data_IF_202741726635
#
_entry.id   IF_202741726635
#
_cell.length_a   1.000
_cell.length_b   1.000
_cell.length_c   1.000
_cell.angle_alpha   90.00
_cell.angle_beta   90.00
_cell.angle_gamma   90.00
#
_symmetry.space_group_name_H-M   'P 1'
#
loop_
_entity.id
_entity.type
_entity.pdbx_description
1 polymer ?
#
# COMPACT_ATOMS: atom_id res chain seq x y z
N UNK A 1 -7.97 35.19 8.40
CA UNK A 1 -8.58 33.65 8.19
C UNK A 1 -10.00 33.52 7.96
N UNK A 2 -10.80 33.28 7.24
CA UNK A 2 -12.35 33.06 7.36
C UNK A 2 -11.81 31.43 7.82
N UNK A 3 -12.45 30.79 9.22
CA UNK A 3 -12.42 29.65 9.74
C UNK A 3 -13.33 28.66 8.77
N UNK A 4 -14.38 28.82 7.88
CA UNK A 4 -15.04 28.40 7.09
C UNK A 4 -13.62 27.59 6.00
N UNK A 5 -13.24 28.37 5.12
CA UNK A 5 -12.52 27.83 4.02
C UNK A 5 -11.12 26.57 4.60
N UNK A 6 -11.00 26.92 5.87
CA UNK A 6 -9.90 26.31 6.15
C UNK A 6 -10.45 24.56 6.67
N UNK A 7 -11.76 24.66 7.39
CA UNK A 7 -12.22 23.47 7.22
C UNK A 7 -12.93 22.67 6.03
N UNK A 8 -12.85 23.85 4.84
CA UNK A 8 -13.22 22.82 3.77
C UNK A 8 -11.41 22.11 3.36
N UNK A 9 -10.60 23.00 3.12
CA UNK A 9 -9.45 22.34 2.40
C UNK A 9 -9.03 21.00 3.18
N UNK A 10 -9.17 21.53 5.12
CA UNK A 10 -9.36 20.30 6.04
C UNK A 10 -10.26 19.05 5.45
N UNK A 11 -11.65 19.07 5.14
CA UNK A 11 -12.05 18.16 5.22
C UNK A 11 -11.47 17.60 3.68
N UNK A 12 -11.81 18.33 2.42
CA UNK A 12 -10.83 17.56 0.90
C UNK A 12 -9.99 16.50 1.08
N UNK A 13 -8.96 17.33 2.00
CA UNK A 13 -7.75 16.28 2.54
C UNK A 13 -8.34 15.10 3.19
N UNK A 14 -8.78 15.41 4.21
CA UNK A 14 -9.64 14.27 5.26
C UNK A 14 -10.18 12.93 4.28
N UNK A 15 -10.65 13.84 3.12
CA UNK A 15 -11.49 13.07 1.97
C UNK A 15 -10.79 12.51 1.00
N UNK A 16 -9.47 12.79 1.12
CA UNK A 16 -8.06 12.05 -0.14
C UNK A 16 -8.07 11.16 0.86
N UNK A 17 -7.62 11.37 2.16
CA UNK A 17 -6.94 10.38 3.42
C UNK A 17 -7.67 8.78 3.35
N UNK A 18 -9.15 9.32 3.32
CA UNK A 18 -10.25 7.97 3.09
C UNK A 18 -9.94 7.50 2.31
N UNK A 19 -10.07 8.24 0.75
CA UNK A 19 -9.89 7.56 -0.64
C UNK A 19 -8.57 6.58 -0.53
N UNK A 20 -7.24 7.35 0.32
CA UNK A 20 -6.09 6.46 -0.14
C UNK A 20 -6.37 5.34 1.04
N UNK A 21 -6.71 5.22 2.16
CA UNK A 21 -6.91 4.36 3.34
C UNK A 21 -7.99 3.13 2.24
N UNK A 22 -9.16 2.98 1.56
CA UNK A 22 -9.60 2.05 0.54
C UNK A 22 -8.95 1.66 -0.68
N UNK A 23 -8.16 2.67 -0.92
CA UNK A 23 -7.47 2.20 -1.91
C UNK A 23 -6.25 1.33 -2.10
N UNK A 24 -5.70 1.61 -0.90
CA UNK A 24 -4.21 0.78 -0.26
C UNK A 24 -4.91 -0.64 -0.24
N UNK A 25 -6.23 -0.41 0.37
CA UNK A 25 -6.75 -2.45 0.56
C UNK A 25 -7.36 -2.32 -0.62
N UNK A 26 -7.70 -2.25 -1.54
CA UNK A 26 -7.80 -2.96 -2.70
C UNK A 26 -6.93 -3.25 -3.35
N UNK A 27 -5.50 -2.52 -3.85
CA UNK A 27 -4.52 -1.98 -4.45
C UNK A 27 -3.49 -3.74 -3.75
N UNK A 28 -3.80 -4.16 -2.62
CA UNK A 28 -3.07 -4.84 -1.87
C UNK A 28 -3.60 -6.25 -2.26
N UNK A 29 -5.32 -6.39 -2.19
CA UNK A 29 -5.47 -7.77 -2.66
C UNK A 29 -5.47 -7.55 -4.23
N UNK A 30 -5.59 -6.85 -5.17
CA UNK A 30 -5.41 -7.32 -6.35
C UNK A 30 -4.72 -7.48 -7.38
N UNK A 31 -3.00 -7.48 -6.52
CA UNK A 31 -1.74 -7.62 -6.64
C UNK A 31 -1.55 -6.71 -8.13
N UNK A 32 -1.84 -5.80 -7.97
CA UNK A 32 -2.08 -4.39 -9.28
C UNK A 32 -0.29 -3.96 -9.58
N UNK A 33 -0.06 -3.55 -10.62
CA UNK A 33 1.26 -3.32 -11.17
C UNK A 33 2.14 -1.77 -10.48
N UNK A 34 3.09 -1.92 -10.55
CA UNK A 34 2.96 -0.45 -9.56
C UNK A 34 2.75 0.89 -10.27
N UNK A 35 3.52 0.93 -11.26
CA UNK A 35 3.02 1.84 -12.46
C UNK A 35 1.35 2.36 -12.34
N UNK A 36 0.37 1.00 -12.61
CA UNK A 36 -0.96 1.22 -12.93
C UNK A 36 -1.59 2.42 -11.41
N UNK A 37 -1.14 1.20 -10.09
CA UNK A 37 -1.68 1.98 -9.15
C UNK A 37 -0.61 3.52 -9.01
N UNK A 38 0.26 3.89 -8.89
CA UNK A 38 0.59 5.02 -8.72
C UNK A 38 -0.40 6.27 -9.98
N UNK A 39 -0.48 5.93 -11.13
CA UNK A 39 -1.00 6.42 -12.33
C UNK A 39 -2.75 6.41 -11.62
N UNK A 40 -3.73 5.64 -11.10
CA UNK A 40 -4.93 5.83 -10.42
C UNK A 40 -5.14 6.50 -9.12
N UNK A 41 -4.20 6.24 -8.58
CA UNK A 41 -3.72 7.11 -7.12
C UNK A 41 -3.64 8.61 -7.26
N UNK A 42 -2.61 8.65 -8.29
CA UNK A 42 -2.37 10.05 -8.64
C UNK A 42 -3.56 10.39 -9.24
N UNK A 43 -4.15 10.26 -10.27
CA UNK A 43 -5.24 10.57 -10.51
C UNK A 43 -6.52 11.03 -9.44
N UNK A 44 -6.36 10.30 -9.03
CA UNK A 44 -7.52 10.72 -7.68
C UNK A 44 -6.75 11.99 -6.90
N UNK A 45 -5.59 11.90 -6.83
CA UNK A 45 -5.01 13.09 -5.37
C UNK A 45 -5.40 14.52 -6.72
N UNK A 46 -4.63 14.00 -8.08
CA UNK A 46 -4.78 15.28 -9.06
C UNK A 46 -5.92 15.79 -8.86
N UNK A 47 -7.46 14.98 -8.51
CA UNK A 47 -8.90 15.98 -8.48
C UNK A 47 -8.68 16.52 -7.69
N UNK A 48 -8.09 15.57 -6.49
CA UNK A 48 -8.21 16.45 -4.64
C UNK A 48 -7.37 17.37 -5.20
N UNK A 49 -6.50 17.85 -5.83
CA UNK A 49 -5.84 19.43 -5.81
C UNK A 49 -6.61 20.06 -6.50
N UNK A 50 -7.12 19.58 -7.82
CA UNK A 50 -8.41 20.46 -8.58
C UNK A 50 -9.22 21.44 -8.10
N UNK A 51 -9.83 20.41 -6.85
CA UNK A 51 -11.06 20.76 -6.17
C UNK A 51 -10.35 21.71 -4.94
N UNK A 52 -9.27 21.32 -4.62
CA UNK A 52 -8.15 22.51 -4.04
C UNK A 52 -8.04 23.89 -4.45
N UNK A 53 -7.71 23.58 -5.79
CA UNK A 53 -7.72 25.12 -6.47
C UNK A 53 -8.88 25.53 -7.18
N UNK A 54 -10.20 25.02 -7.16
CA UNK A 54 -11.70 25.42 -7.52
C UNK A 54 -12.36 25.59 -5.87
N UNK A 55 -11.65 25.48 -5.10
CA UNK A 55 -12.64 26.00 -3.81
C UNK A 55 -11.59 27.26 -3.37
N UNK A 56 -10.80 28.40 -3.98
CA UNK A 56 -10.38 28.94 -3.72
C UNK A 56 -10.67 30.14 -2.42
N UNK A 57 -9.69 29.61 -1.64
CA UNK A 57 -9.83 30.24 -0.32
C UNK A 57 -9.30 31.73 -0.33
N UNK A 58 -10.16 32.81 -0.51
CA UNK A 58 -9.55 34.23 -0.92
C UNK A 58 -9.69 34.77 0.91
N UNK A 59 -8.45 34.84 1.51
CA UNK A 59 -8.25 35.30 2.80
C UNK A 59 -8.64 37.01 2.26
N UNK A 60 -8.18 37.70 1.46
CA UNK A 60 -8.36 39.16 1.22
C UNK A 60 -8.74 39.22 0.05
N UNK A 61 -9.43 40.68 -0.75
CA UNK A 61 -9.75 40.63 -1.98
C UNK A 61 -8.66 40.79 -2.95
N UNK A 62 -8.80 39.55 -3.67
CA UNK A 62 -7.40 39.05 -4.72
C UNK A 62 -6.13 38.39 -3.82
N UNK A 63 -6.20 37.99 -2.93
CA UNK A 63 -5.32 36.61 -2.60
C UNK A 63 -5.99 35.98 -1.80
N UNK A 64 -5.83 34.25 -2.70
CA UNK A 64 -5.85 32.94 -2.16
C UNK A 64 -5.10 32.38 -1.98
N UNK A 65 -5.33 31.43 -0.43
CA UNK A 65 -4.61 30.70 -0.58
C UNK A 65 -4.67 29.30 -0.86
N UNK A 66 -3.47 28.59 -1.40
CA UNK A 66 -4.36 27.23 -2.15
C UNK A 66 -3.08 26.52 -2.02
N UNK A 67 -3.31 25.23 -0.94
CA UNK A 67 -2.72 24.30 -0.73
C UNK A 67 -2.60 22.60 -1.60
N UNK A 68 -2.70 23.26 -2.78
CA UNK A 68 -2.79 22.59 -3.85
C UNK A 68 -1.58 21.48 -4.10
N UNK A 69 0.26 22.09 -3.57
CA UNK A 69 0.94 21.52 -3.71
C UNK A 69 0.97 20.25 -2.44
N UNK A 70 0.15 20.20 -1.18
CA UNK A 70 -0.21 19.39 -0.25
C UNK A 70 -0.37 18.40 -1.48
N UNK A 71 -1.84 17.27 -1.96
CA UNK A 71 -1.93 16.44 -1.87
C UNK A 71 -0.79 15.65 -3.15
N UNK A 72 -0.39 17.12 -3.70
CA UNK A 72 0.76 16.26 -4.91
C UNK A 72 1.91 15.58 -4.22
N UNK A 73 2.34 16.76 -3.33
CA UNK A 73 3.37 16.07 -2.35
C UNK A 73 3.94 14.89 -1.87
N UNK A 74 2.22 14.47 -1.40
CA UNK A 74 1.69 13.62 -0.62
C UNK A 74 1.93 12.51 -1.36
N UNK A 75 1.25 12.29 -2.22
CA UNK A 75 1.33 11.03 -3.20
C UNK A 75 2.37 10.85 -3.92
N UNK A 76 3.27 11.72 -4.04
CA UNK A 76 4.35 11.37 -4.96
C UNK A 76 5.56 11.12 -4.22
N UNK A 77 5.67 11.44 -2.37
CA UNK A 77 6.11 10.76 -1.15
C UNK A 77 6.08 9.42 -1.30
N UNK A 78 4.62 9.42 -1.17
CA UNK A 78 4.25 7.56 -0.75
C UNK A 78 4.00 6.44 -1.93
N UNK A 79 3.48 6.90 -3.50
CA UNK A 79 3.42 6.19 -4.44
C UNK A 79 4.94 6.55 -5.69
N UNK A 80 5.23 7.48 -5.35
CA UNK A 80 6.21 7.91 -6.06
C UNK A 80 6.23 8.55 -7.30
N UNK A 81 7.50 8.62 -8.41
CA UNK A 81 7.14 9.56 -9.67
C UNK A 81 6.18 9.43 -10.02
N UNK A 82 5.72 8.30 -10.61
CA UNK A 82 4.38 7.97 -11.17
C UNK A 82 2.99 8.70 -11.21
N UNK A 83 3.27 8.15 -9.28
CA UNK A 83 1.75 9.18 -8.48
C UNK A 83 1.88 10.65 -9.41
N UNK A 84 3.29 11.18 -8.56
CA UNK A 84 3.62 12.47 -7.88
C UNK A 84 3.23 13.28 -9.52
N UNK A 85 4.31 12.66 -11.21
CA UNK A 85 3.72 13.44 -11.93
C UNK A 85 2.38 13.30 -12.79
N UNK A 86 1.67 12.58 -12.06
CA UNK A 86 0.25 12.25 -12.64
C UNK A 86 -0.99 13.00 -12.15
N UNK A 87 -0.45 13.33 -10.76
CA UNK A 87 -1.02 14.30 -9.78
C UNK A 87 -0.94 15.89 -10.12
N UNK A 88 0.35 16.17 -10.48
CA UNK A 88 0.82 17.33 -10.90
C UNK A 88 0.33 17.68 -12.30
N UNK A 89 0.59 16.44 -13.42
CA UNK A 89 0.02 16.74 -14.48
C UNK A 89 -1.51 17.13 -14.48
N UNK A 90 -2.56 16.37 -13.64
CA UNK A 90 -3.65 16.94 -13.62
C UNK A 90 -4.01 18.51 -13.50
N UNK A 91 -3.32 18.67 -12.18
CA UNK A 91 -3.14 19.97 -11.54
C UNK A 91 -2.70 21.44 -12.37
N UNK A 92 -1.35 20.46 -12.84
CA UNK A 92 -0.82 21.84 -14.25
C UNK A 92 -1.70 21.85 -15.80
N UNK A 93 -2.97 20.99 -15.94
CA UNK A 93 -3.53 20.95 -17.06
C UNK A 93 -4.47 21.86 -16.53
N UNK A 94 -4.98 21.77 -15.53
CA UNK A 94 -6.44 22.94 -14.68
C UNK A 94 -5.73 24.43 -14.39
N UNK A 95 -4.23 24.41 -13.95
CA UNK A 95 -3.93 25.92 -13.64
C UNK A 95 -3.50 26.64 -15.31
N UNK A 96 -3.43 25.58 -16.30
CA UNK A 96 -2.93 26.17 -17.78
C UNK A 96 -4.37 26.39 -17.64
N UNK A 97 -5.66 26.52 -17.92
CA UNK A 97 -6.50 26.65 -18.31
C UNK A 97 -7.31 27.77 -17.20
N UNK A 98 -6.95 27.81 -16.20
CA UNK A 98 -7.57 29.23 -15.34
C UNK A 98 -6.59 30.38 -15.79
N UNK A 99 -5.57 30.48 -16.72
CA UNK A 99 -4.72 31.23 -16.67
C UNK A 99 -3.84 32.39 -16.35
N UNK A 100 -4.23 33.39 -16.32
CA UNK A 100 -2.58 34.61 -15.72
C UNK A 100 -1.55 34.40 -15.97
N UNK A 101 -0.84 35.47 -14.84
CA UNK A 101 0.69 36.00 -15.07
C UNK A 101 1.44 34.78 -14.28
N UNK A 102 1.10 34.20 -13.76
CA UNK A 102 1.64 32.81 -12.60
C UNK A 102 1.25 31.47 -12.89
N UNK A 103 0.66 31.40 -14.22
CA UNK A 103 0.23 30.00 -14.60
C UNK A 103 1.53 29.54 -15.23
N UNK A 104 2.71 29.86 -16.22
CA UNK A 104 3.66 29.15 -16.38
C UNK A 104 4.49 28.47 -15.03
N UNK A 105 4.77 29.68 -14.05
CA UNK A 105 6.33 29.53 -13.33
C UNK A 105 5.44 28.26 -11.96
N UNK A 106 3.55 28.39 -11.79
CA UNK A 106 3.22 28.12 -11.37
C UNK A 106 2.53 26.53 -11.87
N UNK A 107 2.68 25.95 -12.90
CA UNK A 107 2.77 24.93 -13.66
C UNK A 107 4.23 24.20 -13.35
N UNK A 108 5.52 24.47 -13.80
CA UNK A 108 6.32 24.47 -13.19
C UNK A 108 7.04 23.62 -12.11
N UNK A 109 6.44 24.34 -11.10
CA UNK A 109 6.43 24.73 -9.43
C UNK A 109 5.37 23.29 -9.20
N UNK A 110 4.60 22.67 -9.52
CA UNK A 110 3.23 21.61 -9.42
C UNK A 110 4.29 20.43 -10.05
N UNK A 111 4.74 20.20 -10.85
CA UNK A 111 5.80 19.37 -11.89
C UNK A 111 7.02 19.08 -10.78
N UNK A 112 7.39 19.85 -10.40
CA UNK A 112 8.90 19.80 -9.86
C UNK A 112 8.35 19.11 -8.58
N UNK A 113 7.25 19.65 -7.68
CA UNK A 113 6.93 19.16 -6.76
C UNK A 113 6.94 17.86 -6.36
N UNK A 114 5.92 17.12 -7.80
CA UNK A 114 5.34 16.03 -7.95
C UNK A 114 6.50 15.08 -8.26
N UNK A 115 7.82 15.29 -8.63
CA UNK A 115 8.94 14.94 -9.31
C UNK A 115 9.87 14.88 -7.96
N UNK A 116 10.16 15.85 -6.97
CA UNK A 116 11.34 15.77 -5.83
C UNK A 116 9.86 15.01 -5.05
N UNK A 117 9.03 14.95 -4.38
CA UNK A 117 7.98 13.92 -3.77
C UNK A 117 8.77 12.63 -3.85
N UNK A 118 8.52 12.42 -5.35
CA UNK A 118 8.65 11.34 -6.22
C UNK A 118 10.25 10.41 -5.68
N UNK A 119 11.02 10.85 -6.32
CA UNK A 119 12.39 11.00 -5.97
C UNK A 119 13.06 10.92 -4.59
N UNK A 120 12.17 11.60 -3.44
CA UNK A 120 12.13 11.45 -2.10
C UNK A 120 11.90 10.26 -1.80
N UNK A 121 10.29 9.56 -2.12
CA UNK A 121 9.53 8.69 -1.65
C UNK A 121 10.51 7.42 -2.24
N UNK A 122 11.13 7.41 -3.46
CA UNK A 122 11.90 6.28 -3.85
C UNK A 122 13.06 6.00 -2.83
N UNK A 123 13.73 6.79 -2.52
CA UNK A 123 14.54 6.86 -1.65
C UNK A 123 13.71 6.82 -0.02
N UNK A 124 12.72 7.04 0.36
CA UNK A 124 12.54 6.42 1.82
C UNK A 124 12.08 5.55 1.62
N UNK A 125 11.25 4.85 0.55
CA UNK A 125 11.20 3.19 0.47
C UNK A 125 12.71 2.40 1.21
N UNK A 126 13.62 2.79 0.08
CA UNK A 126 14.82 1.73 0.17
C UNK A 126 15.57 2.33 1.66
N UNK A 127 15.51 3.45 2.12
CA UNK A 127 16.01 3.68 3.66
C UNK A 127 15.11 3.45 4.95
N UNK A 128 13.90 2.43 4.92
CA UNK A 128 13.39 2.14 6.17
C UNK A 128 11.68 2.77 6.18
N UNK A 129 11.12 3.71 5.53
CA UNK A 129 10.27 4.54 5.04
C UNK A 129 10.08 6.01 5.61
N UNK A 130 8.95 6.64 5.41
CA UNK A 130 8.34 7.87 5.63
C UNK A 130 8.50 8.40 6.77
N UNK A 131 9.25 9.03 7.53
CA UNK A 131 9.28 9.65 9.18
C UNK A 131 9.31 11.34 8.59
N UNK A 132 9.25 11.34 10.03
CA UNK A 132 9.07 13.07 10.40
C UNK A 132 10.54 14.46 9.55
N UNK A 133 11.48 13.41 9.47
CA UNK A 133 12.68 14.12 8.60
C UNK A 133 12.54 13.97 7.00
N UNK A 134 11.77 12.92 6.44
CA UNK A 134 11.10 13.12 5.22
C UNK A 134 10.42 14.61 5.17
N UNK A 135 9.37 13.94 5.60
CA UNK A 135 8.13 14.93 5.75
C UNK A 135 8.67 16.65 6.04
N UNK A 136 9.60 17.05 7.17
CA UNK A 136 10.06 18.38 7.00
C UNK A 136 11.12 18.35 6.05
N UNK A 137 11.69 17.75 5.04
CA UNK A 137 12.21 18.04 4.14
C UNK A 137 11.93 18.20 2.90
N UNK A 138 10.13 17.17 2.90
CA UNK A 138 9.55 17.69 1.73
C UNK A 138 8.44 19.11 1.79
N UNK A 139 8.54 19.60 2.78
CA UNK A 139 7.69 20.57 3.07
C UNK A 139 8.77 22.24 2.88
N UNK A 140 10.02 21.73 3.40
CA UNK A 140 11.60 22.59 3.27
C UNK A 140 11.33 23.00 1.82
N UNK A 141 11.44 21.52 0.82
CA UNK A 141 11.59 21.92 -0.71
C UNK A 141 10.67 22.50 -1.29
N UNK A 142 9.30 22.32 -1.19
CA UNK A 142 7.80 22.69 -1.58
C UNK A 142 7.89 24.04 -1.50
N UNK A 143 8.55 24.65 -0.19
CA UNK A 143 8.79 25.66 -0.02
C UNK A 143 9.52 26.57 -1.02
N UNK A 144 10.54 25.97 -0.98
CA UNK A 144 12.03 26.89 -1.81
C UNK A 144 11.14 26.59 -3.47
N UNK A 145 10.59 25.48 -3.81
CA UNK A 145 10.03 25.66 -5.01
C UNK A 145 8.83 26.76 -5.13
N UNK A 146 8.04 26.73 -4.77
CA UNK A 146 7.14 27.79 -4.45
C UNK A 146 7.66 29.02 -4.18
N UNK A 147 8.61 29.52 -3.50
CA UNK A 147 9.65 30.49 -3.39
C UNK A 147 10.27 30.96 -4.95
N UNK A 148 10.70 29.73 -5.13
CA UNK A 148 11.46 30.40 -6.88
C UNK A 148 10.32 30.52 -7.89
N UNK A 149 9.46 29.99 -8.03
CA UNK A 149 8.17 30.23 -8.89
C UNK A 149 7.63 31.37 -8.60
N UNK A 150 7.50 31.92 -7.31
CA UNK A 150 7.11 33.59 -7.12
C UNK A 150 8.25 34.74 -7.62
N UNK A 151 9.44 34.38 -7.29
CA UNK A 151 10.30 34.88 -7.73
C UNK A 151 10.70 35.13 -9.07
N UNK A 152 10.45 34.15 -10.11
CA UNK A 152 10.48 34.17 -11.20
C UNK A 152 9.18 35.01 -12.44
N UNK A 153 8.06 35.86 -11.67
CA UNK A 153 7.39 37.15 -11.50
C UNK A 153 8.02 38.38 -11.29
N UNK A 154 9.26 38.05 -11.10
CA UNK A 154 10.08 39.46 -10.91
C UNK A 154 9.54 40.28 -10.16
N UNK A 155 8.97 41.65 -10.47
CA UNK A 155 9.14 43.06 -9.12
C UNK A 155 7.64 42.37 -8.25
N UNK A 156 6.61 41.73 -9.26
CA UNK A 156 5.55 41.39 -8.75
C UNK A 156 5.32 40.72 -8.15
N UNK A 157 5.98 39.40 -8.13
CA UNK A 157 5.69 38.12 -7.57
C UNK A 157 7.03 38.35 -6.17
N UNK A 158 8.14 38.98 -6.15
CA UNK A 158 8.70 39.41 -5.03
C UNK A 158 7.95 39.95 -3.81
N UNK A 159 6.76 40.88 -4.49
CA UNK A 159 6.37 41.50 -3.73
C UNK A 159 5.12 40.90 -3.19
N UNK A 160 4.24 40.05 -3.52
CA UNK A 160 3.41 39.18 -3.38
C UNK A 160 4.22 37.85 -2.65
N UNK A 161 4.87 37.20 -2.90
CA UNK A 161 5.67 36.91 -1.73
C UNK A 161 6.27 37.61 -0.55
N UNK A 162 6.73 38.48 -0.38
CA UNK A 162 7.08 39.26 0.59
C UNK A 162 5.72 39.41 1.46
N UNK A 163 4.63 39.66 1.15
CA UNK A 163 3.40 39.54 2.06
C UNK A 163 2.97 38.37 3.00
N UNK A 164 3.19 37.57 1.79
CA UNK A 164 2.61 36.37 2.13
C UNK A 164 3.46 34.84 2.16
N UNK A 165 4.84 35.10 2.62
CA UNK A 165 6.40 34.13 3.47
C UNK A 165 5.33 33.31 3.71
N UNK A 166 5.15 34.16 5.17
CA UNK A 166 5.12 33.56 6.30
C UNK A 166 3.63 32.30 6.16
N UNK A 167 2.55 32.93 5.43
CA UNK A 167 1.10 32.06 5.36
C UNK A 167 1.78 30.92 4.48
N UNK A 168 2.35 31.25 3.03
CA UNK A 168 3.08 29.96 2.26
C UNK A 168 3.72 28.53 3.41
N UNK A 169 4.68 29.53 4.39
CA UNK A 169 5.44 28.69 5.19
C UNK A 169 4.55 27.65 6.02
N UNK A 170 3.61 28.44 6.71
CA UNK A 170 2.47 27.76 7.72
C UNK A 170 1.57 26.69 6.80
N UNK A 171 1.23 26.98 5.66
CA UNK A 171 0.78 25.87 4.75
C UNK A 171 1.01 24.89 4.36
N UNK A 172 1.98 24.85 3.70
CA UNK A 172 3.56 24.27 3.56
C UNK A 172 3.80 23.12 5.09
N UNK A 173 4.03 23.72 6.05
CA UNK A 173 4.45 23.21 7.16
C UNK A 173 3.56 22.44 7.53
N UNK A 174 2.24 22.82 7.60
CA UNK A 174 0.90 22.50 9.13
C UNK A 174 0.86 21.27 7.65
N UNK A 175 0.07 21.70 6.53
CA UNK A 175 -0.38 21.26 4.93
C UNK A 175 0.59 19.85 5.02
N UNK A 176 1.93 19.54 4.64
CA UNK A 176 2.50 18.54 4.26
C UNK A 176 2.98 17.83 5.49
N UNK A 177 3.15 18.60 6.51
CA UNK A 177 3.78 17.89 7.87
C UNK A 177 2.51 17.18 8.90
N UNK A 178 1.23 17.65 9.09
CA UNK A 178 0.24 17.14 9.69
C UNK A 178 -0.42 16.43 8.37
N UNK A 179 -0.40 16.24 7.28
CA UNK A 179 -1.23 15.16 6.37
C UNK A 179 -0.04 14.50 6.01
N UNK A 180 1.08 14.44 6.05
CA UNK A 180 2.04 13.53 5.98
C UNK A 180 2.48 12.23 6.98
N UNK A 181 2.15 12.86 8.48
CA UNK A 181 2.05 11.82 9.14
C UNK A 181 0.27 11.21 9.54
N UNK A 182 -0.69 11.59 9.16
CA UNK A 182 -1.70 11.00 8.96
C UNK A 182 -1.53 10.24 8.17
N UNK A 183 -1.10 10.55 7.10
CA UNK A 183 -0.72 9.06 5.71
C UNK A 183 0.32 8.57 6.69
N UNK A 184 1.04 8.37 7.27
CA UNK A 184 2.03 7.83 8.19
C UNK A 184 1.27 6.43 8.84
N UNK A 185 0.18 7.65 9.74
CA UNK A 185 -0.50 6.71 10.59
C UNK A 185 -1.37 5.78 10.13
N UNK A 186 -1.82 6.15 8.93
CA UNK A 186 -3.38 5.50 8.27
C UNK A 186 -2.32 4.06 7.62
N UNK A 187 -1.22 4.45 6.82
CA UNK A 187 -0.30 2.97 5.82
C UNK A 187 -0.11 1.89 6.67
N UNK A 188 0.82 2.50 8.51
CA UNK A 188 1.25 2.04 9.19
C UNK A 188 0.17 0.74 10.69
N UNK A 189 -1.38 1.31 9.81
CA UNK A 189 -2.19 0.85 10.93
C UNK A 189 -2.84 0.43 9.65
N UNK A 190 -3.09 0.25 8.12
CA UNK A 190 -3.24 -1.11 7.54
C UNK A 190 -2.61 -1.67 7.08
N UNK A 191 -0.94 -1.87 7.54
CA UNK A 191 -0.09 -2.79 7.30
C UNK A 191 -0.12 -3.83 9.12
N UNK A 192 -0.37 -2.91 9.88
CA UNK A 192 -0.45 -3.93 11.23
C UNK A 192 -2.14 -4.87 11.02
N UNK A 193 -3.26 -3.98 10.56
CA UNK A 193 -4.24 -4.97 10.69
C UNK A 193 -3.94 -5.60 9.79
N UNK A 194 -3.33 -5.64 8.61
CA UNK A 194 -3.61 -6.74 8.01
C UNK A 194 -2.18 -7.95 8.40
N UNK A 195 -1.47 -7.51 8.84
CA UNK A 195 -0.29 -8.81 9.83
C UNK A 195 -1.36 -9.13 11.06
N UNK A 196 -1.77 -8.88 11.08
CA UNK A 196 -3.02 -9.34 12.62
C UNK A 196 -3.87 -10.05 11.90
N UNK A 197 -4.64 -9.50 10.72
CA UNK A 197 -5.34 -10.92 10.13
C UNK A 197 -4.79 -12.08 9.31
N UNK A 198 -3.33 -12.12 8.54
CA UNK A 198 -3.04 -12.82 8.32
C UNK A 198 -2.30 -14.39 9.17
N UNK A 199 -1.85 -13.45 10.69
CA UNK A 199 -1.66 -14.19 11.51
C UNK A 199 -2.41 -15.09 11.85
N UNK A 200 -4.04 -14.11 12.38
CA UNK A 200 -4.90 -15.23 12.60
C UNK A 200 -5.66 -16.40 12.56
N UNK A 201 -5.96 -15.75 10.74
CA UNK A 201 -5.61 -17.05 9.58
C UNK A 201 -4.84 -18.16 9.73
N UNK A 202 -3.21 -17.73 9.58
CA UNK A 202 -2.48 -18.77 10.13
C UNK A 202 -2.62 -19.56 11.06
N UNK A 203 -2.73 -18.72 12.34
CA UNK A 203 -3.08 -19.58 13.61
C UNK A 203 -4.22 -20.66 13.56
N UNK A 204 -5.31 -19.99 12.95
CA UNK A 204 -6.92 -21.12 12.95
C UNK A 204 -6.46 -22.44 12.24
N UNK A 205 -5.48 -21.92 11.06
CA UNK A 205 -6.22 -23.07 10.15
C UNK A 205 -4.37 -24.72 10.95
N UNK A 206 -3.51 -23.82 11.28
CA UNK A 206 -2.77 -24.73 11.86
C UNK A 206 -2.93 -25.49 13.03
N UNK A 207 -3.82 -24.49 13.84
CA UNK A 207 -4.10 -25.37 15.08
C UNK A 207 -5.57 -26.65 14.36
N UNK A 208 -5.91 -26.22 13.61
CA UNK A 208 -7.26 -26.91 12.73
C UNK A 208 -6.56 -28.31 12.06
N UNK A 209 -5.53 -27.85 11.43
CA UNK A 209 -4.44 -29.09 10.63
C UNK A 209 -3.85 -29.91 11.84
N UNK A 210 -3.09 -29.40 13.11
CA UNK A 210 -2.82 -30.18 14.07
C UNK A 210 -3.82 -31.50 14.68
N UNK A 211 -5.05 -30.97 14.83
CA UNK A 211 -6.04 -31.45 15.28
C UNK A 211 -6.40 -32.59 14.25
N UNK A 212 -6.37 -32.08 13.05
CA UNK A 212 -6.82 -33.22 12.04
C UNK A 212 -5.66 -34.38 12.23
N UNK A 213 -4.73 -33.78 11.99
CA UNK A 213 -3.37 -34.53 12.24
C UNK A 213 -3.46 -35.55 13.24
N UNK A 214 -4.06 -35.35 14.36
CA UNK A 214 -3.67 -36.19 15.13
C UNK A 214 -4.82 -37.02 14.74
N UNK A 215 -6.36 -36.98 14.81
CA UNK A 215 -7.46 -37.45 14.63
C UNK A 215 -6.92 -38.49 13.54
N UNK A 216 -6.05 -38.05 12.35
CA UNK A 216 -5.81 -38.92 11.28
C UNK A 216 -4.61 -40.04 11.39
N UNK A 217 -3.47 -39.66 12.28
CA UNK A 217 -2.88 -40.59 12.36
C UNK A 217 -3.20 -41.78 13.53
N UNK A 218 -4.36 -41.19 14.38
CA UNK A 218 -4.67 -42.28 15.28
C UNK A 218 -4.88 -43.76 14.54
N UNK A 219 -5.94 -43.88 13.69
CA UNK A 219 -6.56 -44.85 12.75
C UNK A 219 -5.44 -45.22 11.94
N UNK A 220 -4.78 -44.51 11.47
CA UNK A 220 -3.78 -44.72 9.94
C UNK A 220 -2.86 -45.74 10.73
N UNK A 221 -2.13 -45.43 12.53
CA UNK A 221 -1.15 -46.21 13.22
C UNK A 221 -1.39 -47.75 13.34
N UNK A 222 -3.15 -47.83 13.60
CA UNK A 222 -3.87 -49.27 13.40
C UNK A 222 -3.67 -49.74 12.18
N UNK A 223 -3.63 -48.96 11.20
CA UNK A 223 -4.01 -49.78 9.58
C UNK A 223 -2.73 -50.36 9.24
N UNK A 224 -1.36 -49.34 9.22
CA UNK A 224 0.01 -49.71 9.04
C UNK A 224 0.41 -50.75 10.06
N UNK A 225 0.20 -50.85 11.36
CA UNK A 225 0.23 -52.08 11.83
C UNK A 225 -0.29 -52.85 11.44
N UNK A 226 -1.02 -53.50 11.32
CA UNK A 226 -2.33 -54.48 10.81
C UNK A 226 -2.21 -55.16 9.44
N UNK A 227 -1.26 -54.11 8.76
CA UNK A 227 -0.99 -54.35 7.07
C UNK A 227 0.63 -54.78 7.64
N UNK A 228 1.31 -54.65 8.34
CA UNK A 228 2.69 -54.69 8.48
C UNK A 228 2.61 -56.23 9.24
N UNK A 229 1.70 -56.53 10.50
CA UNK A 229 1.50 -57.83 10.60
C UNK A 229 1.48 -59.00 9.11
N UNK A 230 0.15 -58.36 8.38
CA UNK A 230 -0.03 -59.41 7.32
C UNK A 230 1.03 -59.40 6.26
N UNK A 231 1.95 -58.82 5.98
CA UNK A 231 3.47 -58.76 5.94
C UNK A 231 4.07 -59.96 5.79
N UNK A 232 4.10 -59.81 7.70
CA UNK A 232 5.01 -60.77 8.18
C UNK A 232 4.50 -62.40 7.84
N UNK A 233 3.42 -62.36 7.83
CA UNK A 233 2.30 -64.05 7.37
C UNK A 233 2.34 -64.08 6.41
N UNK A 234 2.50 -63.78 5.16
CA UNK A 234 2.05 -63.91 3.92
C UNK A 234 3.21 -64.66 3.30
N UNK A 235 3.39 -65.62 2.56
CA UNK A 235 4.05 -65.79 1.33
C UNK A 235 4.73 -64.63 0.77
N UNK A 236 6.26 -64.56 0.45
CA UNK A 236 6.90 -64.08 -0.44
C UNK A 236 6.36 -64.47 -1.96
N UNK A 237 5.94 -63.34 -2.77
CA UNK A 237 5.50 -63.74 -4.54
C UNK A 237 4.21 -63.91 -4.46
N UNK A 238 3.57 -64.33 -3.87
CA UNK A 238 1.83 -64.06 -3.89
C UNK A 238 1.54 -63.03 -4.24
N UNK A 239 0.38 -62.82 -4.76
CA UNK A 239 -0.34 -61.57 -5.14
C UNK A 239 -0.92 -60.98 -4.03
N UNK A 240 -1.42 -61.38 -3.08
CA UNK A 240 -1.93 -61.40 -1.84
C UNK A 240 -0.63 -60.33 -0.91
N UNK A 241 0.21 -60.99 -1.04
CA UNK A 241 1.99 -59.80 -0.70
C UNK A 241 1.57 -58.51 -1.12
N UNK A 242 1.93 -58.91 -2.35
CA UNK A 242 1.98 -57.42 -3.27
C UNK A 242 0.94 -56.34 -3.04
N UNK A 243 -0.15 -56.77 -2.52
CA UNK A 243 -1.78 -55.90 -2.75
C UNK A 243 -1.53 -55.45 -1.07
N UNK A 244 -1.01 -55.91 -0.72
CA UNK A 244 -0.88 -55.93 1.01
C UNK A 244 0.20 -54.75 1.37
N UNK A 245 1.25 -55.11 0.74
CA UNK A 245 2.37 -54.04 0.85
C UNK A 245 2.16 -52.99 -0.20
N UNK A 246 1.51 -52.92 -1.46
CA UNK A 246 0.94 -51.67 -2.28
C UNK A 246 0.36 -50.77 -1.01
N UNK A 247 -0.76 -51.57 -0.29
CA UNK A 247 -1.66 -50.62 0.61
C UNK A 247 -0.77 -49.93 1.85
N UNK A 248 0.63 -50.90 2.30
CA UNK A 248 1.31 -50.11 3.59
C UNK A 248 1.65 -49.02 2.60
N UNK A 249 2.29 -49.18 1.50
CA UNK A 249 3.39 -48.26 0.85
C UNK A 249 2.49 -47.07 0.72
N UNK A 250 0.81 -46.85 -0.08
CA UNK A 250 -0.02 -45.99 0.33
C UNK A 250 -0.39 -45.40 1.93
N UNK A 251 -0.55 -46.20 2.72
CA UNK A 251 -0.90 -45.87 4.08
C UNK A 251 0.25 -44.89 4.35
N UNK A 252 1.60 -45.49 4.31
CA UNK A 252 2.69 -44.62 4.92
C UNK A 252 2.86 -43.32 3.63
N UNK A 253 2.53 -43.02 2.57
CA UNK A 253 2.43 -41.66 1.57
C UNK A 253 1.54 -41.04 2.31
N UNK A 254 0.07 -41.67 2.91
CA UNK A 254 -1.24 -40.75 3.39
C UNK A 254 0.27 -39.98 4.78
N UNK A 255 0.46 -40.68 5.79
CA UNK A 255 1.52 -40.17 6.91
C UNK A 255 2.24 -39.37 6.89
N UNK A 256 3.12 -39.60 5.58
CA UNK A 256 3.70 -38.27 4.92
C UNK A 256 3.29 -37.08 5.11
N UNK A 257 2.23 -37.08 4.46
CA UNK A 257 1.51 -35.68 4.00
C UNK A 257 0.62 -35.51 5.40
N UNK A 258 0.30 -36.45 5.73
CA UNK A 258 -0.05 -35.80 7.59
C UNK A 258 0.81 -35.18 8.16
N UNK A 259 1.91 -35.77 7.75
CA UNK A 259 3.13 -35.11 8.82
C UNK A 259 3.24 -33.96 8.36
N UNK A 260 3.38 -33.53 7.18
CA UNK A 260 3.63 -31.99 6.45
C UNK A 260 2.44 -31.37 7.31
N UNK A 261 1.11 -31.56 6.90
CA UNK A 261 -0.24 -30.53 7.67
C UNK A 261 0.20 -30.32 9.22
N UNK A 262 1.49 -30.79 9.80
CA UNK A 262 1.79 -30.29 11.30
C UNK A 262 2.43 -29.08 11.16
N UNK A 263 3.19 -28.87 10.20
CA UNK A 263 4.08 -27.88 9.92
C UNK A 263 3.91 -27.03 8.96
N UNK A 264 2.49 -26.64 9.23
CA UNK A 264 2.06 -25.46 8.23
C UNK A 264 3.13 -23.96 8.81
N UNK A 265 3.55 -22.98 8.16
CA UNK A 265 4.12 -22.02 8.46
C UNK A 265 3.52 -20.73 7.80
N UNK A 266 3.10 -21.09 6.66
CA UNK A 266 2.49 -20.30 5.39
C UNK A 266 1.48 -20.47 4.88
N UNK A 267 0.45 -19.56 4.25
CA UNK A 267 -0.57 -19.91 3.84
C UNK A 267 -0.36 -19.56 2.76
N UNK A 268 -0.12 -20.98 1.52
CA UNK A 268 0.08 -20.72 0.42
C UNK A 268 -1.51 -21.46 -0.04
N UNK A 269 -1.70 -20.85 -1.08
CA UNK A 269 -3.05 -21.46 -2.26
C UNK A 269 -2.80 -21.68 -3.75
N UNK A 270 -3.25 -23.00 -3.86
CA UNK A 270 -2.73 -22.97 -5.61
C UNK A 270 -4.48 -22.83 -5.94
N UNK A 271 -3.72 -21.87 -7.04
CA UNK A 271 -5.22 -20.99 -7.85
C UNK A 271 -6.09 -22.48 -8.51
N UNK A 272 -6.81 -22.85 -8.42
CA UNK A 272 -8.05 -23.33 -9.12
C UNK A 272 -8.11 -23.43 -10.26
N UNK A 273 -7.88 -23.88 -11.28
CA UNK A 273 -8.23 -23.67 -12.37
C UNK A 273 -10.07 -24.20 -12.99
N UNK A 274 -10.75 -23.32 -12.72
CA UNK A 274 -12.42 -23.15 -12.85
C UNK A 274 -12.85 -22.50 -11.87
N UNK A 275 -14.08 -22.81 -11.18
CA UNK A 275 -15.24 -22.43 -10.26
C UNK A 275 -15.05 -22.95 -9.34
N UNK A 276 -13.76 -23.77 -8.79
CA UNK A 276 -13.51 -24.18 -7.60
C UNK A 276 -12.92 -23.55 -6.62
N UNK A 277 -13.22 -23.57 -5.38
CA UNK A 277 -12.30 -22.82 -4.43
C UNK A 277 -10.92 -22.90 -4.29
N UNK A 278 -10.22 -22.01 -3.70
CA UNK A 278 -9.06 -22.41 -3.49
C UNK A 278 -8.49 -23.42 -2.41
N UNK A 279 -7.61 -23.70 -3.29
CA UNK A 279 -7.21 -25.28 -2.18
C UNK A 279 -6.05 -24.27 -1.40
N UNK A 280 -5.86 -24.94 -0.07
CA UNK A 280 -4.11 -24.94 0.48
C UNK A 280 -3.25 -25.49 0.24
N UNK A 281 -2.03 -25.49 -0.88
CA UNK A 281 -1.01 -26.17 -0.85
C UNK A 281 -0.11 -26.45 0.62
N UNK A 282 -0.36 -27.78 1.06
CA UNK A 282 0.15 -28.13 1.90
C UNK A 282 1.89 -28.25 2.10
N UNK A 283 2.55 -28.74 0.55
CA UNK A 283 3.20 -28.58 0.45
C UNK A 283 4.36 -27.13 0.43
N UNK A 284 3.83 -26.12 -0.26
CA UNK A 284 4.60 -25.26 -0.27
C UNK A 284 4.00 -24.78 1.39
N UNK A 285 3.11 -24.30 1.86
CA UNK A 285 2.64 -24.44 3.55
C UNK A 285 3.44 -24.56 4.65
N UNK A 286 4.56 -25.80 4.40
CA UNK A 286 5.03 -26.45 5.47
C UNK A 286 6.53 -26.43 4.94
N UNK A 287 7.02 -25.78 3.72
CA UNK A 287 8.24 -25.51 3.50
C UNK A 287 8.91 -24.21 4.72
N UNK A 288 10.38 -24.59 5.56
CA UNK A 288 10.79 -24.04 5.28
C UNK A 288 12.02 -23.12 4.67
N UNK A 289 11.98 -22.01 4.02
CA UNK A 289 12.96 -21.46 3.41
C UNK A 289 14.61 -21.81 3.79
N UNK A 290 15.03 -22.75 3.39
CA UNK A 290 16.96 -22.12 3.31
C UNK A 290 17.38 -21.67 3.11
#
# INVERSE_FOLDING_TARGET
MNVHHVIEALGILVCGLIFYSYAYRWFARARVGAAYRGLVTGAAFGTITVALMIARIEIQPGVAMDARHTPVALIGLFEGVTAGLSAAGMAALYRAWMGGPGAVPGIAALLAVGLAAGLMGRRAVTHGGVGSRQSAALATITYAITAVSFLSLGATGRRLFAEQWWELLAADVIGIGLAARLFVDVVERERRDAALREAAALKSVAALANAAAHEINNPLTAVVGHLDMLTQRLPAGTTEAEWVKRGRDASLRIAEIVARMRHITRLETVESQGPLPEILDIEKSSEDRA
#
